data_IF_612146978237
#
_entry.id   IF_612146978237
#
_cell.length_a   1.000
_cell.length_b   1.000
_cell.length_c   1.000
_cell.angle_alpha   90.00
_cell.angle_beta   90.00
_cell.angle_gamma   90.00
#
_symmetry.space_group_name_H-M   'P 1'
#
loop_
_entity.id
_entity.type
_entity.pdbx_description
1 polymer ?
2 non-polymer ?
3 non-polymer ?
4 non-polymer ?
5 water ?
#
# COMPACT_ATOMS: atom_id res chain seq x y z
N UNK A 1 -25.44 -11.03 26.78
CA UNK A 1 -25.11 -10.33 28.01
C UNK A 1 -24.48 -8.95 27.73
N UNK A 2 -23.17 -8.84 27.87
CA UNK A 2 -22.47 -7.59 27.59
C UNK A 2 -20.96 -7.80 27.56
N UNK A 3 -20.28 -7.06 26.69
CA UNK A 3 -18.85 -7.26 26.50
C UNK A 3 -18.09 -5.99 26.16
N UNK A 4 -16.78 -6.10 26.17
CA UNK A 4 -15.87 -4.99 25.91
C UNK A 4 -14.74 -5.52 25.07
N UNK A 5 -13.96 -4.63 24.45
CA UNK A 5 -12.77 -5.09 23.74
C UNK A 5 -11.86 -5.82 24.74
N UNK A 6 -11.90 -5.37 25.99
CA UNK A 6 -11.11 -6.00 27.04
C UNK A 6 -11.42 -7.49 27.17
N UNK A 7 -12.69 -7.85 27.06
CA UNK A 7 -13.08 -9.26 27.19
C UNK A 7 -12.53 -10.04 26.00
N UNK A 8 -12.55 -9.43 24.82
CA UNK A 8 -12.03 -10.06 23.62
C UNK A 8 -10.51 -10.24 23.74
N UNK A 9 -9.83 -9.20 24.19
CA UNK A 9 -8.39 -9.27 24.47
C UNK A 9 -8.04 -10.41 25.42
N UNK A 10 -8.75 -10.50 26.56
CA UNK A 10 -8.55 -11.61 27.48
C UNK A 10 -8.73 -12.95 26.78
N UNK A 11 -9.82 -13.05 26.03
CA UNK A 11 -10.15 -14.24 25.26
C UNK A 11 -8.96 -14.64 24.35
N UNK A 12 -8.44 -13.65 23.63
CA UNK A 12 -7.34 -13.93 22.70
C UNK A 12 -6.01 -14.19 23.40
N UNK A 13 -5.70 -13.41 24.44
CA UNK A 13 -4.49 -13.63 25.21
C UNK A 13 -4.53 -15.02 25.82
N UNK A 14 -5.74 -15.47 26.16
CA UNK A 14 -5.94 -16.81 26.70
C UNK A 14 -5.57 -17.87 25.66
N UNK A 15 -6.08 -17.72 24.44
CA UNK A 15 -5.81 -18.72 23.40
C UNK A 15 -4.31 -18.81 23.12
N UNK A 16 -3.66 -17.66 23.04
CA UNK A 16 -2.21 -17.63 22.87
C UNK A 16 -1.46 -18.40 23.96
N UNK A 17 -1.85 -18.21 25.22
CA UNK A 17 -1.20 -18.92 26.32
C UNK A 17 -1.52 -20.42 26.30
N UNK A 18 -2.66 -20.76 25.70
CA UNK A 18 -3.02 -22.17 25.46
C UNK A 18 -2.50 -22.61 24.09
N UNK A 19 -1.63 -21.77 23.51
CA UNK A 19 -0.93 -22.10 22.27
C UNK A 19 -1.82 -22.41 21.06
N UNK A 20 -3.04 -21.88 21.06
CA UNK A 20 -3.92 -21.98 19.90
C UNK A 20 -3.33 -21.24 18.68
N UNK A 21 -2.55 -20.19 18.94
CA UNK A 21 -1.78 -19.50 17.90
C UNK A 21 -0.59 -18.81 18.59
N UNK A 22 0.36 -18.31 17.80
CA UNK A 22 1.62 -17.85 18.39
C UNK A 22 1.67 -16.35 18.70
N UNK A 23 2.77 -15.92 19.32
CA UNK A 23 2.90 -14.53 19.76
C UNK A 23 2.65 -13.54 18.62
N UNK A 24 3.24 -13.79 17.46
CA UNK A 24 3.07 -12.90 16.31
C UNK A 24 1.62 -12.77 15.88
N UNK A 25 0.89 -13.88 15.85
CA UNK A 25 -0.52 -13.84 15.46
C UNK A 25 -1.30 -13.02 16.47
N UNK A 26 -0.97 -13.21 17.74
CA UNK A 26 -1.65 -12.48 18.80
C UNK A 26 -1.47 -10.99 18.61
N UNK A 27 -0.27 -10.58 18.23
CA UNK A 27 0.00 -9.17 18.05
C UNK A 27 -0.78 -8.65 16.86
N UNK A 28 -0.95 -9.51 15.86
CA UNK A 28 -1.66 -9.09 14.65
C UNK A 28 -3.14 -8.91 14.98
N UNK A 29 -3.70 -9.83 15.75
CA UNK A 29 -5.11 -9.74 16.16
C UNK A 29 -5.39 -8.52 17.02
N UNK A 30 -4.51 -8.24 17.99
CA UNK A 30 -4.68 -7.05 18.83
C UNK A 30 -4.58 -5.77 18.03
N UNK A 31 -3.69 -5.77 17.03
CA UNK A 31 -3.55 -4.59 16.17
C UNK A 31 -4.86 -4.34 15.40
N UNK A 32 -5.46 -5.40 14.89
CA UNK A 32 -6.73 -5.28 14.17
C UNK A 32 -7.81 -4.72 15.10
N UNK A 33 -7.80 -5.21 16.33
CA UNK A 33 -8.74 -4.75 17.33
C UNK A 33 -8.60 -3.26 17.62
N UNK A 34 -7.36 -2.81 17.75
CA UNK A 34 -7.06 -1.40 18.03
C UNK A 34 -7.43 -0.54 16.82
N UNK A 35 -7.18 -1.08 15.64
CA UNK A 35 -7.46 -0.41 14.38
C UNK A 35 -8.95 -0.12 14.23
N UNK A 36 -9.78 -1.00 14.77
CA UNK A 36 -11.23 -0.93 14.63
C UNK A 36 -11.81 0.26 15.38
N UNK A 37 -11.02 0.84 16.27
CA UNK A 37 -11.47 1.99 17.04
C UNK A 37 -11.12 3.32 16.38
N UNK A 38 -10.41 3.25 15.26
CA UNK A 38 -9.84 4.47 14.68
C UNK A 38 -10.70 5.03 13.56
N UNK A 39 -10.62 6.35 13.39
CA UNK A 39 -11.34 7.03 12.33
C UNK A 39 -10.36 7.76 11.43
N UNK A 40 -10.86 8.23 10.29
CA UNK A 40 -10.04 9.02 9.37
C UNK A 40 -9.27 10.11 10.11
N UNK A 41 -9.96 10.79 11.05
CA UNK A 41 -9.34 11.81 11.90
C UNK A 41 -7.99 11.41 12.43
N UNK A 42 -7.87 10.14 12.82
CA UNK A 42 -6.70 9.66 13.54
C UNK A 42 -5.48 9.41 12.65
N UNK A 43 -5.67 9.38 11.33
CA UNK A 43 -4.59 8.99 10.41
C UNK A 43 -4.33 10.03 9.34
N UNK A 45 -3.50 13.59 7.24
CA UNK A 45 -2.59 14.74 7.21
C UNK A 45 -3.43 16.00 7.13
N UNK A 46 -3.24 16.92 8.07
CA UNK A 46 -4.13 18.08 8.17
C UNK A 46 -3.94 19.04 6.99
N UNK A 47 -4.99 19.79 6.64
CA UNK A 47 -4.98 20.68 5.46
C UNK A 47 -3.72 21.54 5.34
N UNK A 48 -3.42 22.29 6.39
CA UNK A 48 -2.30 23.22 6.32
C UNK A 48 -0.95 22.53 6.08
N UNK A 49 -0.93 21.19 6.12
CA UNK A 49 0.33 20.45 5.93
C UNK A 49 0.39 19.59 4.66
N UNK A 51 0.92 18.53 0.84
CA UNK A 51 1.67 19.02 -0.31
C UNK A 51 0.78 18.94 -1.54
N UNK A 52 0.46 20.09 -2.13
CA UNK A 52 -0.47 20.14 -3.26
C UNK A 52 0.18 20.74 -4.53
N UNK A 53 -0.47 20.54 -5.68
CA UNK A 53 -0.02 21.16 -6.93
C UNK A 53 -1.05 22.16 -7.41
N UNK A 54 -0.60 23.27 -7.98
CA UNK A 54 -1.50 24.29 -8.51
C UNK A 54 -1.95 23.91 -9.90
N UNK A 55 -3.23 24.11 -10.17
CA UNK A 55 -3.87 23.83 -11.45
C UNK A 55 -3.00 24.20 -12.66
N UNK A 56 -2.47 25.42 -12.67
CA UNK A 56 -1.86 25.98 -13.87
C UNK A 56 -0.33 25.98 -13.88
N UNK A 57 0.27 25.24 -12.95
CA UNK A 57 1.71 25.24 -12.84
C UNK A 57 2.36 24.53 -14.06
N UNK A 58 3.63 24.84 -14.33
CA UNK A 58 4.34 24.27 -15.48
C UNK A 58 4.81 22.84 -15.19
N UNK A 59 5.04 22.08 -16.26
CA UNK A 59 5.52 20.71 -16.06
C UNK A 59 6.85 20.69 -15.29
N UNK A 60 7.73 21.65 -15.57
CA UNK A 60 9.04 21.74 -14.91
C UNK A 60 8.94 21.96 -13.39
N UNK A 61 8.06 22.87 -12.98
CA UNK A 61 7.87 23.17 -11.58
C UNK A 61 7.12 22.03 -10.86
N UNK A 62 6.06 21.52 -11.47
CA UNK A 62 5.39 20.34 -10.94
C UNK A 62 6.38 19.18 -10.72
N UNK A 63 7.15 18.83 -11.76
CA UNK A 63 8.04 17.69 -11.68
C UNK A 63 9.10 17.87 -10.56
N UNK A 64 9.68 19.06 -10.47
CA UNK A 64 10.68 19.33 -9.44
C UNK A 64 10.08 19.21 -8.03
N UNK A 65 8.85 19.66 -7.87
CA UNK A 65 8.18 19.62 -6.58
C UNK A 65 7.87 18.17 -6.21
N UNK A 66 7.37 17.41 -7.17
CA UNK A 66 7.07 15.98 -6.97
C UNK A 66 8.31 15.19 -6.55
N UNK A 67 9.44 15.47 -7.20
CA UNK A 67 10.69 14.78 -6.86
C UNK A 67 11.17 15.20 -5.46
N UNK A 68 11.10 16.49 -5.19
CA UNK A 68 11.55 17.04 -3.92
C UNK A 68 10.80 16.43 -2.74
N UNK A 69 9.48 16.33 -2.84
CA UNK A 69 8.68 15.83 -1.73
C UNK A 69 8.65 14.31 -1.73
N UNK A 70 8.92 13.73 -2.89
CA UNK A 70 9.01 12.28 -3.04
C UNK A 70 7.68 11.53 -2.82
N UNK A 71 6.56 12.25 -2.78
CA UNK A 71 5.26 11.58 -2.63
C UNK A 71 4.87 10.95 -3.96
N UNK A 72 3.92 10.02 -3.90
CA UNK A 72 3.42 9.38 -5.11
C UNK A 72 2.16 10.02 -5.68
N UNK A 73 1.34 10.60 -4.79
CA UNK A 73 0.07 11.22 -5.19
C UNK A 73 -0.08 12.60 -4.57
N UNK A 74 -0.69 13.52 -5.33
CA UNK A 74 -0.83 14.93 -4.92
C UNK A 74 -2.22 15.48 -5.26
N UNK A 75 -2.91 16.07 -4.28
CA UNK A 75 -4.13 16.83 -4.60
C UNK A 75 -3.76 17.96 -5.53
N UNK A 76 -4.62 18.27 -6.49
CA UNK A 76 -4.38 19.43 -7.36
C UNK A 76 -5.45 20.46 -7.02
N UNK A 77 -5.05 21.70 -6.81
CA UNK A 77 -5.97 22.73 -6.31
C UNK A 77 -6.20 23.87 -7.31
N UNK A 78 -7.34 24.53 -7.12
CA UNK A 78 -7.65 25.72 -7.89
C UNK A 78 -7.20 26.92 -7.07
N UNK A 79 -8.16 27.67 -6.53
CA UNK A 79 -7.83 28.93 -5.87
C UNK A 79 -7.07 28.74 -4.56
N UNK A 80 -7.40 27.67 -3.85
CA UNK A 80 -6.77 27.35 -2.58
C UNK A 80 -7.14 25.91 -2.20
N UNK A 81 -6.75 25.49 -1.02
CA UNK A 81 -6.88 24.08 -0.67
C UNK A 81 -8.33 23.66 -0.42
N UNK A 82 -9.24 24.64 -0.38
CA UNK A 82 -10.67 24.32 -0.28
C UNK A 82 -11.29 24.08 -1.66
N UNK A 83 -10.47 24.18 -2.70
CA UNK A 83 -10.93 23.83 -4.03
C UNK A 83 -10.04 22.74 -4.64
N UNK A 84 -10.27 21.49 -4.25
CA UNK A 84 -9.47 20.38 -4.77
C UNK A 84 -10.10 19.91 -6.06
N UNK A 85 -9.32 19.88 -7.13
CA UNK A 85 -9.85 19.59 -8.46
C UNK A 85 -9.68 18.12 -8.80
N UNK A 86 -8.78 17.46 -8.09
CA UNK A 86 -8.39 16.12 -8.50
C UNK A 86 -7.12 15.67 -7.83
N UNK A 87 -6.68 14.48 -8.21
CA UNK A 87 -5.44 13.88 -7.71
C UNK A 87 -4.52 13.62 -8.90
N UNK A 88 -3.25 14.02 -8.78
CA UNK A 88 -2.24 13.64 -9.74
C UNK A 88 -1.39 12.56 -9.13
N UNK A 89 -1.19 11.48 -9.88
CA UNK A 89 -0.28 10.39 -9.54
C UNK A 89 1.06 10.66 -10.22
N UNK A 90 2.12 10.74 -9.42
CA UNK A 90 3.44 11.11 -9.92
C UNK A 90 3.81 10.37 -11.23
N UNK A 91 3.52 9.08 -11.27
CA UNK A 91 3.95 8.27 -12.41
C UNK A 91 3.12 8.51 -13.67
N UNK A 92 2.01 9.23 -13.56
CA UNK A 92 1.27 9.62 -14.76
C UNK A 92 2.00 10.71 -15.52
N UNK A 93 2.91 11.41 -14.84
CA UNK A 93 3.73 12.42 -15.49
C UNK A 93 4.66 11.82 -16.56
N UNK A 94 4.96 10.53 -16.45
CA UNK A 94 5.90 9.90 -17.36
C UNK A 94 5.33 9.84 -18.77
N UNK A 95 4.01 10.02 -18.88
CA UNK A 95 3.38 10.08 -20.19
C UNK A 95 3.95 11.22 -21.03
N UNK A 96 4.61 12.17 -20.36
CA UNK A 96 5.11 13.34 -21.06
C UNK A 96 6.63 13.38 -21.08
N UNK A 98 8.76 12.33 -23.23
CA UNK A 98 9.37 12.71 -24.51
C UNK A 98 8.70 13.85 -25.25
N UNK A 99 7.57 14.31 -24.73
CA UNK A 99 6.83 15.44 -25.30
C UNK A 99 6.33 16.35 -24.19
N UNK A 100 7.26 16.95 -23.41
CA UNK A 100 6.80 17.78 -22.28
C UNK A 100 6.03 19.00 -22.77
N UNK A 101 6.36 19.43 -23.98
CA UNK A 101 5.69 20.59 -24.57
C UNK A 101 4.19 20.35 -24.74
N UNK A 102 3.78 19.09 -24.73
CA UNK A 102 2.36 18.76 -24.84
C UNK A 102 1.66 18.58 -23.48
N UNK A 103 2.37 18.80 -22.39
CA UNK A 103 1.80 18.66 -21.05
C UNK A 103 0.44 19.32 -20.93
N UNK A 104 -0.53 18.57 -20.40
CA UNK A 104 -1.87 19.08 -20.20
C UNK A 104 -2.37 18.41 -18.93
N UNK A 105 -2.30 19.14 -17.81
CA UNK A 105 -2.54 18.52 -16.53
C UNK A 105 -3.93 17.86 -16.48
N UNK A 106 -4.94 18.52 -17.04
CA UNK A 106 -6.30 17.96 -17.05
C UNK A 106 -6.39 16.63 -17.81
N UNK A 107 -5.45 16.38 -18.72
CA UNK A 107 -5.42 15.10 -19.44
C UNK A 107 -5.07 13.90 -18.55
N UNK A 108 -4.41 14.15 -17.43
CA UNK A 108 -3.95 13.04 -16.57
C UNK A 108 -4.49 13.12 -15.14
N UNK A 109 -5.23 14.18 -14.84
CA UNK A 109 -5.79 14.36 -13.51
C UNK A 109 -6.88 13.34 -13.25
N UNK A 110 -6.83 12.70 -12.09
CA UNK A 110 -7.91 11.79 -11.71
C UNK A 110 -8.83 12.49 -10.73
N UNK A 111 -10.11 12.07 -10.69
CA UNK A 111 -11.08 12.62 -9.73
C UNK A 111 -10.70 12.28 -8.29
N UNK A 112 -10.98 13.18 -7.37
CA UNK A 112 -10.70 12.97 -5.95
C UNK A 112 -11.85 12.21 -5.28
N UNK A 113 -11.52 11.29 -4.39
CA UNK A 113 -12.52 10.67 -3.53
C UNK A 113 -12.58 11.45 -2.22
N UNK A 114 -13.78 11.79 -1.78
CA UNK A 114 -13.96 12.60 -0.56
C UNK A 114 -14.52 11.76 0.58
N UNK A 115 -14.04 11.99 1.80
CA UNK A 115 -14.55 11.27 2.98
C UNK A 115 -14.60 12.23 4.17
N UNK A 116 -15.54 12.00 5.10
CA UNK A 116 -15.65 12.78 6.36
C UNK A 116 -14.66 12.27 7.40
N UNK A 117 -14.37 13.10 8.40
CA UNK A 117 -13.37 12.78 9.40
C UNK A 117 -13.80 11.62 10.30
N UNK A 118 -15.10 11.40 10.38
CA UNK A 118 -15.65 10.42 11.31
C UNK A 118 -15.70 9.00 10.75
N UNK A 119 -15.35 8.86 9.48
CA UNK A 119 -15.39 7.56 8.84
C UNK A 119 -14.40 6.57 9.47
N UNK A 120 -14.84 5.33 9.70
CA UNK A 120 -13.96 4.33 10.30
C UNK A 120 -12.82 3.96 9.36
N UNK A 121 -11.63 3.77 9.92
CA UNK A 121 -10.50 3.32 9.12
C UNK A 121 -10.73 1.95 8.49
N UNK A 122 -11.48 1.08 9.17
CA UNK A 122 -11.83 -0.22 8.58
C UNK A 122 -12.65 -0.06 7.31
N UNK A 123 -13.63 0.86 7.32
CA UNK A 123 -14.40 1.14 6.09
C UNK A 123 -13.51 1.77 5.03
N UNK A 124 -12.67 2.71 5.44
CA UNK A 124 -11.78 3.35 4.49
C UNK A 124 -10.87 2.30 3.85
N UNK A 125 -10.32 1.42 4.68
CA UNK A 125 -9.38 0.42 4.16
C UNK A 125 -10.07 -0.46 3.14
N UNK A 126 -11.31 -0.84 3.42
CA UNK A 126 -12.06 -1.71 2.51
C UNK A 126 -12.29 -1.01 1.19
N UNK A 127 -12.69 0.25 1.27
CA UNK A 127 -12.89 1.06 0.06
C UNK A 127 -11.62 1.33 -0.74
N UNK A 128 -10.50 1.59 -0.06
CA UNK A 128 -9.22 1.72 -0.76
C UNK A 128 -8.91 0.44 -1.52
N UNK A 129 -9.12 -0.72 -0.87
CA UNK A 129 -8.77 -2.00 -1.50
C UNK A 129 -9.67 -2.28 -2.69
N UNK A 130 -10.94 -1.94 -2.57
CA UNK A 130 -11.90 -2.14 -3.65
C UNK A 130 -11.65 -1.21 -4.85
N UNK A 131 -11.62 0.10 -4.60
CA UNK A 131 -11.51 1.10 -5.66
C UNK A 131 -10.09 1.18 -6.22
N UNK A 132 -9.20 0.33 -5.73
CA UNK A 132 -7.79 0.47 -6.06
C UNK A 132 -7.38 1.91 -5.84
N UNK A 133 -7.91 2.50 -4.77
CA UNK A 133 -7.65 3.88 -4.41
C UNK A 133 -6.48 3.91 -3.43
N UNK A 134 -5.75 5.03 -3.40
CA UNK A 134 -4.64 5.18 -2.45
C UNK A 134 -4.74 6.43 -1.58
N UNK A 136 -7.52 9.73 -0.22
CA UNK A 136 -8.81 10.41 -0.21
C UNK A 136 -8.62 11.80 0.39
N UNK A 137 -9.52 12.70 0.05
CA UNK A 137 -9.49 14.04 0.61
C UNK A 137 -10.53 14.07 1.72
N UNK A 138 -10.12 14.55 2.90
CA UNK A 138 -11.01 14.59 4.05
C UNK A 138 -11.74 15.93 4.07
N UNK A 139 -13.06 15.86 4.21
CA UNK A 139 -13.93 17.03 4.18
C UNK A 139 -14.49 17.31 5.58
N UNK A 140 -14.55 18.57 5.99
CA UNK A 140 -15.12 18.90 7.29
C UNK A 140 -16.65 18.94 7.19
N UNK A 141 -17.32 19.18 8.31
CA UNK A 141 -18.78 19.12 8.33
C UNK A 141 -19.45 20.29 7.59
N UNK A 142 -18.64 21.16 6.98
CA UNK A 142 -19.18 22.32 6.28
C UNK A 142 -18.84 22.32 4.79
N UNK A 143 -18.09 21.32 4.35
CA UNK A 143 -17.70 21.23 2.94
C UNK A 143 -16.26 21.64 2.64
N UNK A 144 -15.58 22.23 3.63
CA UNK A 144 -14.20 22.62 3.45
C UNK A 144 -13.26 21.43 3.58
N UNK A 145 -12.03 21.60 3.10
CA UNK A 145 -11.00 20.57 3.17
C UNK A 145 -10.41 20.51 4.58
N UNK A 146 -10.43 19.32 5.20
CA UNK A 146 -9.83 19.13 6.52
C UNK A 146 -8.43 18.56 6.38
N UNK A 147 -8.20 17.81 5.32
CA UNK A 147 -6.88 17.24 5.07
C UNK A 147 -6.98 16.13 4.05
N UNK A 148 -6.04 15.21 4.10
CA UNK A 148 -6.05 14.07 3.18
C UNK A 148 -5.67 12.83 3.98
N UNK A 149 -5.96 11.66 3.43
CA UNK A 149 -5.61 10.41 4.09
C UNK A 149 -5.17 9.40 3.03
N UNK A 150 -4.15 8.61 3.36
CA UNK A 150 -3.59 7.66 2.40
C UNK A 150 -3.59 6.22 2.90
N UNK A 151 -3.68 5.30 1.94
CA UNK A 151 -3.60 3.86 2.15
C UNK A 151 -2.33 3.51 2.92
N UNK A 152 -1.20 4.00 2.44
CA UNK A 152 0.08 3.64 3.04
C UNK A 152 0.18 4.11 4.48
N UNK A 153 -0.49 5.22 4.82
CA UNK A 153 -0.51 5.72 6.18
C UNK A 153 -1.33 4.83 7.12
N UNK A 154 -2.43 4.28 6.63
CA UNK A 154 -3.31 3.51 7.49
C UNK A 154 -2.88 2.04 7.65
N UNK A 155 -2.10 1.53 6.70
CA UNK A 155 -1.63 0.13 6.76
C UNK A 155 -0.31 0.04 7.50
N UNK A 156 0.21 1.20 7.90
CA UNK A 156 1.43 1.32 8.69
C UNK A 156 1.44 0.31 9.84
N UNK B 2 -9.52 -27.65 13.54
CA UNK B 2 -9.51 -28.19 14.90
C UNK B 2 -10.28 -27.32 15.91
N UNK B 3 -10.74 -27.96 16.97
CA UNK B 3 -11.68 -27.37 17.93
C UNK B 3 -11.23 -26.06 18.58
N UNK B 4 -9.92 -25.88 18.73
CA UNK B 4 -9.36 -24.67 19.29
C UNK B 4 -9.77 -23.43 18.48
N UNK B 5 -9.53 -23.50 17.17
CA UNK B 5 -9.74 -22.37 16.26
C UNK B 5 -11.22 -21.99 16.11
N UNK B 6 -12.06 -22.97 15.81
CA UNK B 6 -13.49 -22.76 15.68
C UNK B 6 -14.00 -21.95 16.88
N UNK B 7 -13.63 -22.39 18.07
CA UNK B 7 -14.14 -21.79 19.29
C UNK B 7 -13.81 -20.30 19.41
N UNK B 8 -12.54 -19.97 19.21
CA UNK B 8 -12.11 -18.57 19.24
C UNK B 8 -12.98 -17.78 18.27
N UNK B 9 -13.19 -18.34 17.09
CA UNK B 9 -14.08 -17.72 16.09
C UNK B 9 -15.48 -17.37 16.62
N UNK B 10 -16.25 -18.35 17.06
CA UNK B 10 -17.63 -18.03 17.37
C UNK B 10 -17.77 -17.04 18.54
N UNK B 11 -16.75 -16.95 19.37
CA UNK B 11 -16.78 -15.94 20.43
C UNK B 11 -16.48 -14.54 19.87
N UNK B 12 -15.67 -14.51 18.83
CA UNK B 12 -15.43 -13.26 18.11
C UNK B 12 -16.72 -12.77 17.46
N UNK B 13 -17.51 -13.69 16.92
CA UNK B 13 -18.80 -13.36 16.32
C UNK B 13 -19.78 -12.85 17.37
N UNK B 14 -19.72 -13.44 18.55
CA UNK B 14 -20.58 -13.00 19.65
C UNK B 14 -20.25 -11.58 20.07
N UNK B 15 -18.96 -11.24 20.04
CA UNK B 15 -18.54 -9.92 20.49
C UNK B 15 -19.04 -8.89 19.48
N UNK B 16 -19.26 -9.36 18.26
CA UNK B 16 -19.74 -8.53 17.16
C UNK B 16 -21.22 -8.23 17.35
N UNK B 17 -21.98 -9.28 17.65
CA UNK B 17 -23.42 -9.15 17.90
C UNK B 17 -23.68 -8.36 19.17
N UNK B 18 -22.63 -8.13 19.96
CA UNK B 18 -22.75 -7.36 21.18
C UNK B 18 -22.22 -5.93 20.99
N UNK B 19 -21.88 -5.59 19.74
CA UNK B 19 -21.46 -4.24 19.39
C UNK B 19 -20.03 -3.89 19.77
N UNK B 20 -19.19 -4.90 20.01
CA UNK B 20 -17.80 -4.65 20.39
C UNK B 20 -17.02 -4.14 19.18
N UNK B 21 -17.25 -4.75 18.03
CA UNK B 21 -16.72 -4.27 16.76
C UNK B 21 -17.68 -4.63 15.64
N UNK B 22 -17.50 -3.99 14.49
CA UNK B 22 -18.40 -4.14 13.36
C UNK B 22 -18.01 -5.28 12.41
N UNK B 23 -18.89 -5.57 11.46
CA UNK B 23 -18.70 -6.70 10.55
C UNK B 23 -17.36 -6.64 9.81
N UNK B 24 -16.95 -5.43 9.44
CA UNK B 24 -15.68 -5.26 8.70
C UNK B 24 -14.50 -5.76 9.53
N UNK B 25 -14.50 -5.40 10.82
CA UNK B 25 -13.45 -5.84 11.73
C UNK B 25 -13.48 -7.34 11.92
N UNK B 26 -14.68 -7.89 12.08
CA UNK B 26 -14.88 -9.33 12.20
C UNK B 26 -14.21 -10.03 11.03
N UNK B 27 -14.46 -9.51 9.84
CA UNK B 27 -13.88 -10.09 8.64
C UNK B 27 -12.36 -10.10 8.75
N UNK B 28 -11.77 -8.94 9.07
CA UNK B 28 -10.33 -8.84 9.23
C UNK B 28 -9.80 -9.87 10.23
N UNK B 29 -10.48 -9.98 11.36
CA UNK B 29 -10.04 -10.91 12.40
C UNK B 29 -10.13 -12.36 11.90
N UNK B 30 -11.28 -12.73 11.35
CA UNK B 30 -11.46 -14.06 10.75
C UNK B 30 -10.34 -14.36 9.77
N UNK B 31 -10.10 -13.45 8.83
CA UNK B 31 -9.03 -13.63 7.85
C UNK B 31 -7.68 -13.88 8.52
N UNK B 32 -7.32 -13.05 9.49
CA UNK B 32 -6.03 -13.20 10.18
C UNK B 32 -5.89 -14.56 10.84
N UNK B 33 -7.02 -15.16 11.22
CA UNK B 33 -7.03 -16.49 11.81
C UNK B 33 -7.02 -17.58 10.74
N UNK B 34 -8.15 -17.76 10.06
CA UNK B 34 -8.28 -18.75 8.99
C UNK B 34 -7.05 -18.82 8.08
N UNK B 35 -6.29 -17.73 8.02
CA UNK B 35 -5.14 -17.64 7.13
C UNK B 35 -3.81 -17.41 7.86
N UNK B 36 -3.74 -17.81 9.13
CA UNK B 36 -2.53 -17.58 9.92
C UNK B 36 -1.46 -18.61 9.61
N UNK B 37 -1.85 -19.66 8.90
CA UNK B 37 -0.92 -20.72 8.50
C UNK B 37 -0.40 -20.54 7.07
N UNK B 38 -0.57 -19.35 6.52
CA UNK B 38 -0.18 -19.09 5.13
C UNK B 38 1.30 -18.76 5.01
N UNK B 39 1.85 -19.05 3.83
CA UNK B 39 3.25 -18.82 3.55
C UNK B 39 3.41 -17.94 2.33
N UNK B 40 4.60 -17.38 2.16
CA UNK B 40 4.87 -16.51 1.02
C UNK B 40 4.39 -17.18 -0.25
N UNK B 41 4.69 -18.48 -0.37
CA UNK B 41 4.31 -19.32 -1.48
C UNK B 41 2.85 -19.11 -1.89
N UNK B 42 2.00 -18.89 -0.89
CA UNK B 42 0.55 -18.81 -1.07
C UNK B 42 0.06 -17.46 -1.62
N UNK B 43 0.86 -16.41 -1.46
CA UNK B 43 0.44 -15.08 -1.89
C UNK B 43 1.29 -14.49 -3.00
N UNK B 45 3.17 -13.60 -6.60
CA UNK B 45 3.02 -13.52 -8.04
C UNK B 45 4.12 -14.42 -8.63
N UNK B 46 3.71 -15.45 -9.35
CA UNK B 46 4.65 -16.46 -9.79
C UNK B 46 5.60 -15.91 -10.87
N UNK B 47 6.76 -16.56 -11.01
CA UNK B 47 7.83 -16.06 -11.89
C UNK B 47 7.35 -15.64 -13.28
N UNK B 48 6.51 -16.45 -13.92
CA UNK B 48 6.06 -16.13 -15.28
C UNK B 48 5.18 -14.88 -15.38
N UNK B 49 4.51 -14.54 -14.29
CA UNK B 49 3.60 -13.38 -14.26
C UNK B 49 4.27 -12.11 -13.75
N UNK B 51 6.23 -8.74 -13.85
CA UNK B 51 6.58 -7.77 -14.87
C UNK B 51 7.91 -7.15 -14.49
N UNK B 52 8.93 -7.38 -15.31
CA UNK B 52 10.29 -7.00 -14.95
C UNK B 52 10.89 -6.09 -16.01
N UNK B 53 11.97 -5.40 -15.66
CA UNK B 53 12.70 -4.54 -16.60
C UNK B 53 14.08 -5.13 -16.88
N UNK B 54 14.46 -5.14 -18.15
CA UNK B 54 15.80 -5.58 -18.50
C UNK B 54 16.82 -4.48 -18.23
N UNK B 55 17.94 -4.85 -17.62
CA UNK B 55 18.90 -3.86 -17.16
C UNK B 55 19.35 -2.91 -18.28
N UNK B 56 19.50 -3.41 -19.50
CA UNK B 56 20.06 -2.53 -20.54
C UNK B 56 19.06 -1.91 -21.52
N UNK B 57 17.78 -2.07 -21.25
CA UNK B 57 16.77 -1.46 -22.11
C UNK B 57 16.88 0.06 -22.10
N UNK B 58 16.49 0.67 -23.21
CA UNK B 58 16.57 2.12 -23.38
C UNK B 58 15.51 2.79 -22.52
N UNK B 59 15.71 4.07 -22.21
CA UNK B 59 14.71 4.85 -21.46
C UNK B 59 13.34 4.80 -22.14
N UNK B 60 13.33 4.81 -23.48
CA UNK B 60 12.07 4.72 -24.22
C UNK B 60 11.33 3.42 -23.93
N UNK B 61 12.04 2.29 -24.03
CA UNK B 61 11.41 1.01 -23.82
C UNK B 61 10.93 0.84 -22.38
N UNK B 62 11.82 1.14 -21.44
CA UNK B 62 11.49 1.12 -20.02
C UNK B 62 10.25 1.95 -19.73
N UNK B 63 10.27 3.21 -20.18
CA UNK B 63 9.17 4.12 -19.85
C UNK B 63 7.82 3.61 -20.40
N UNK B 64 7.83 3.12 -21.64
CA UNK B 64 6.58 2.61 -22.22
C UNK B 64 6.06 1.39 -21.48
N UNK B 65 6.97 0.53 -21.05
CA UNK B 65 6.57 -0.69 -20.34
C UNK B 65 5.98 -0.31 -18.97
N UNK B 66 6.68 0.60 -18.28
CA UNK B 66 6.25 1.02 -16.96
C UNK B 66 4.87 1.67 -17.05
N UNK B 67 4.66 2.54 -18.03
CA UNK B 67 3.34 3.16 -18.20
C UNK B 67 2.25 2.14 -18.57
N UNK B 68 2.64 1.10 -19.31
CA UNK B 68 1.67 0.14 -19.83
C UNK B 68 1.18 -0.83 -18.77
N UNK B 69 2.11 -1.33 -17.95
CA UNK B 69 1.78 -2.30 -16.91
C UNK B 69 1.23 -1.57 -15.71
N UNK B 70 1.70 -0.34 -15.51
CA UNK B 70 1.13 0.55 -14.51
C UNK B 70 1.38 0.13 -13.06
N UNK B 71 2.40 -0.70 -12.82
CA UNK B 71 2.79 -1.02 -11.46
C UNK B 71 3.58 0.17 -10.97
N UNK B 72 3.83 0.23 -9.67
CA UNK B 72 4.70 1.28 -9.17
C UNK B 72 6.13 0.78 -8.91
N UNK B 73 6.29 -0.54 -8.82
CA UNK B 73 7.63 -1.10 -8.56
C UNK B 73 7.94 -2.28 -9.49
N UNK B 74 9.19 -2.36 -9.93
CA UNK B 74 9.62 -3.41 -10.88
C UNK B 74 10.93 -4.06 -10.51
N UNK B 75 10.96 -5.39 -10.47
CA UNK B 75 12.28 -6.02 -10.38
C UNK B 75 13.08 -5.69 -11.64
N UNK B 76 14.39 -5.46 -11.50
CA UNK B 76 15.25 -5.28 -12.68
C UNK B 76 16.17 -6.50 -12.80
N UNK B 77 16.21 -7.10 -13.99
CA UNK B 77 16.95 -8.34 -14.20
C UNK B 77 18.16 -8.20 -15.13
N UNK B 78 19.12 -9.11 -14.96
CA UNK B 78 20.26 -9.19 -15.84
C UNK B 78 20.00 -10.19 -16.94
N UNK B 79 20.63 -11.36 -16.88
CA UNK B 79 20.48 -12.36 -17.95
C UNK B 79 19.06 -12.90 -18.08
N UNK B 80 18.39 -13.14 -16.96
CA UNK B 80 17.02 -13.64 -16.97
C UNK B 80 16.42 -13.45 -15.59
N UNK B 81 15.24 -14.01 -15.36
CA UNK B 81 14.53 -13.74 -14.09
C UNK B 81 15.23 -14.33 -12.87
N UNK B 82 16.19 -15.23 -13.12
CA UNK B 82 16.98 -15.80 -12.03
C UNK B 82 18.13 -14.87 -11.60
N UNK B 83 18.25 -13.73 -12.28
CA UNK B 83 19.23 -12.72 -11.90
C UNK B 83 18.58 -11.36 -11.66
N UNK B 84 18.09 -11.15 -10.44
CA UNK B 84 17.46 -9.90 -10.11
C UNK B 84 18.56 -8.99 -9.56
N UNK B 85 18.69 -7.81 -10.16
CA UNK B 85 19.72 -6.86 -9.79
C UNK B 85 19.22 -5.83 -8.76
N UNK B 86 17.92 -5.68 -8.65
CA UNK B 86 17.37 -4.66 -7.74
C UNK B 86 15.93 -4.36 -8.10
N UNK B 87 15.36 -3.33 -7.47
CA UNK B 87 13.98 -2.91 -7.72
C UNK B 87 13.98 -1.48 -8.21
N UNK B 88 13.16 -1.19 -9.21
CA UNK B 88 12.96 0.20 -9.67
C UNK B 88 11.59 0.70 -9.24
N UNK B 89 11.55 1.90 -8.65
CA UNK B 89 10.29 2.57 -8.35
C UNK B 89 9.97 3.48 -9.51
N UNK B 90 8.80 3.30 -10.10
CA UNK B 90 8.45 4.03 -11.32
C UNK B 90 8.64 5.53 -11.18
N UNK B 91 8.25 6.09 -10.05
CA UNK B 91 8.35 7.53 -9.90
C UNK B 91 9.79 8.02 -9.95
N UNK B 92 10.76 7.13 -9.74
CA UNK B 92 12.15 7.59 -9.71
C UNK B 92 12.66 7.95 -11.09
N UNK B 93 11.96 7.47 -12.11
CA UNK B 93 12.27 7.81 -13.50
C UNK B 93 12.12 9.30 -13.81
N UNK B 94 11.32 10.00 -13.01
CA UNK B 94 11.07 11.43 -13.19
C UNK B 94 12.36 12.23 -13.12
N UNK B 95 13.35 11.61 -12.48
CA UNK B 95 14.68 12.23 -12.35
C UNK B 95 15.25 12.59 -13.72
N UNK B 96 14.82 11.87 -14.74
CA UNK B 96 15.34 12.09 -16.10
C UNK B 96 14.35 12.77 -17.05
N UNK B 98 13.70 15.89 -17.98
CA UNK B 98 14.17 16.90 -18.92
C UNK B 98 15.61 16.66 -19.32
N UNK B 99 16.06 15.44 -19.11
CA UNK B 99 17.38 15.04 -19.61
C UNK B 99 17.43 13.53 -19.85
N UNK B 100 16.51 13.01 -20.68
CA UNK B 100 16.39 11.57 -20.98
C UNK B 100 17.68 10.99 -21.54
N UNK B 101 18.51 11.83 -22.15
CA UNK B 101 19.81 11.41 -22.70
C UNK B 101 20.78 11.01 -21.59
N UNK B 102 20.57 11.56 -20.38
CA UNK B 102 21.39 11.21 -19.22
C UNK B 102 20.97 9.91 -18.51
N UNK B 103 19.96 9.22 -19.04
CA UNK B 103 19.40 8.05 -18.35
C UNK B 103 20.46 7.06 -17.94
N UNK B 104 20.46 6.72 -16.65
CA UNK B 104 21.31 5.65 -16.12
C UNK B 104 20.47 4.84 -15.11
N UNK B 105 19.83 3.78 -15.61
CA UNK B 105 18.91 2.99 -14.80
C UNK B 105 19.52 2.60 -13.45
N UNK B 106 20.81 2.27 -13.44
CA UNK B 106 21.43 1.74 -12.22
C UNK B 106 21.65 2.81 -11.15
N UNK B 107 21.53 4.07 -11.52
CA UNK B 107 21.65 5.12 -10.52
C UNK B 107 20.37 5.25 -9.70
N UNK B 108 19.27 4.67 -10.17
CA UNK B 108 17.99 4.78 -9.45
C UNK B 108 17.48 3.41 -8.99
N UNK B 109 18.36 2.41 -9.08
CA UNK B 109 18.01 1.05 -8.73
C UNK B 109 18.23 0.84 -7.23
N UNK B 110 17.20 0.35 -6.54
CA UNK B 110 17.32 0.03 -5.12
C UNK B 110 17.64 -1.46 -4.87
N UNK B 111 18.22 -1.77 -3.71
CA UNK B 111 18.52 -3.18 -3.43
C UNK B 111 17.25 -4.02 -3.34
N UNK B 112 17.28 -5.24 -3.86
CA UNK B 112 16.17 -6.17 -3.68
C UNK B 112 16.24 -6.89 -2.33
N UNK B 113 15.09 -7.13 -1.72
CA UNK B 113 14.99 -8.04 -0.59
C UNK B 113 14.57 -9.42 -1.11
N UNK B 114 15.15 -10.47 -0.53
CA UNK B 114 14.88 -11.85 -0.93
C UNK B 114 14.31 -12.61 0.26
N UNK B 115 13.28 -13.42 0.02
CA UNK B 115 12.67 -14.23 1.06
C UNK B 115 12.38 -15.63 0.52
N UNK B 116 12.42 -16.65 1.41
CA UNK B 116 12.10 -18.06 1.09
C UNK B 116 10.61 -18.29 0.86
N UNK B 117 10.28 -19.24 0.00
CA UNK B 117 8.89 -19.62 -0.28
C UNK B 117 8.08 -19.97 0.97
N UNK B 118 8.73 -20.60 1.94
CA UNK B 118 8.06 -21.14 3.10
C UNK B 118 7.98 -20.18 4.27
N UNK B 119 8.34 -18.92 4.04
CA UNK B 119 8.18 -17.90 5.09
C UNK B 119 6.70 -17.64 5.36
N UNK B 120 6.33 -17.47 6.62
CA UNK B 120 4.94 -17.17 6.95
C UNK B 120 4.58 -15.76 6.50
N UNK B 121 3.35 -15.58 6.03
CA UNK B 121 2.89 -14.25 5.66
C UNK B 121 3.01 -13.37 6.89
N UNK B 122 2.58 -13.92 8.03
CA UNK B 122 2.62 -13.15 9.27
C UNK B 122 4.02 -12.55 9.51
N UNK B 123 5.06 -13.36 9.35
CA UNK B 123 6.44 -12.86 9.52
C UNK B 123 6.80 -11.84 8.44
N UNK B 124 6.41 -12.14 7.20
CA UNK B 124 6.68 -11.22 6.11
C UNK B 124 6.04 -9.86 6.38
N UNK B 125 4.76 -9.86 6.72
CA UNK B 125 4.04 -8.63 7.00
C UNK B 125 4.82 -7.79 8.00
N UNK B 126 5.29 -8.47 9.04
CA UNK B 126 6.04 -7.83 10.10
C UNK B 126 7.30 -7.17 9.56
N UNK B 127 8.02 -7.89 8.72
CA UNK B 127 9.27 -7.38 8.16
C UNK B 127 9.04 -6.25 7.17
N UNK B 128 7.95 -6.32 6.42
CA UNK B 128 7.58 -5.23 5.52
C UNK B 128 7.38 -3.95 6.35
N UNK B 129 6.60 -4.04 7.42
CA UNK B 129 6.33 -2.87 8.27
C UNK B 129 7.57 -2.30 8.96
N UNK B 130 8.43 -3.18 9.46
CA UNK B 130 9.67 -2.74 10.10
C UNK B 130 10.60 -2.07 9.08
N UNK B 131 10.73 -2.68 7.91
CA UNK B 131 11.69 -2.25 6.90
C UNK B 131 11.16 -1.14 5.98
N UNK B 132 9.90 -0.73 6.17
CA UNK B 132 9.24 0.17 5.22
C UNK B 132 9.41 -0.34 3.80
N UNK B 133 9.27 -1.65 3.65
CA UNK B 133 9.48 -2.36 2.41
C UNK B 133 8.11 -2.67 1.81
N UNK B 134 8.02 -2.81 0.50
CA UNK B 134 6.73 -3.11 -0.12
C UNK B 134 6.76 -4.33 -1.03
N UNK B 136 9.09 -8.04 -2.19
CA UNK B 136 10.20 -8.95 -2.00
C UNK B 136 10.25 -9.95 -3.13
N UNK B 137 11.45 -10.40 -3.47
CA UNK B 137 11.64 -11.47 -4.45
C UNK B 137 11.65 -12.79 -3.72
N UNK B 138 10.83 -13.74 -4.18
CA UNK B 138 10.71 -15.03 -3.51
C UNK B 138 11.67 -15.98 -4.19
N UNK B 139 12.48 -16.70 -3.42
CA UNK B 139 13.47 -17.60 -4.01
C UNK B 139 13.28 -19.02 -3.54
N UNK B 140 13.63 -19.98 -4.40
CA UNK B 140 13.57 -21.38 -4.06
C UNK B 140 14.78 -21.79 -3.24
N UNK B 141 14.86 -23.07 -2.90
CA UNK B 141 15.91 -23.58 -2.01
C UNK B 141 17.31 -23.44 -2.59
N UNK B 142 17.42 -23.09 -3.88
CA UNK B 142 18.71 -23.02 -4.55
C UNK B 142 19.04 -21.62 -5.03
N UNK B 143 18.19 -20.66 -4.70
CA UNK B 143 18.45 -19.27 -5.06
C UNK B 143 17.79 -18.83 -6.35
N UNK B 144 17.23 -19.77 -7.11
CA UNK B 144 16.40 -19.43 -8.26
C UNK B 144 15.22 -18.57 -7.86
N UNK B 145 14.77 -17.73 -8.78
CA UNK B 145 13.60 -16.87 -8.52
C UNK B 145 12.30 -17.65 -8.65
N UNK B 146 11.47 -17.65 -7.60
CA UNK B 146 10.16 -18.31 -7.66
C UNK B 146 9.04 -17.35 -8.02
N UNK B 147 9.21 -16.07 -7.65
CA UNK B 147 8.24 -15.06 -7.96
C UNK B 147 8.52 -13.82 -7.13
N UNK B 148 7.51 -12.96 -6.98
CA UNK B 148 7.64 -11.78 -6.14
C UNK B 148 6.40 -11.65 -5.27
N UNK B 149 6.48 -10.89 -4.18
CA UNK B 149 5.35 -10.77 -3.25
C UNK B 149 5.31 -9.34 -2.75
N UNK B 150 4.10 -8.80 -2.62
CA UNK B 150 3.94 -7.39 -2.25
C UNK B 150 3.12 -7.21 -0.97
N UNK B 151 3.34 -6.08 -0.32
CA UNK B 151 2.56 -5.70 0.87
C UNK B 151 1.07 -5.71 0.51
N UNK B 152 0.74 -5.01 -0.57
CA UNK B 152 -0.64 -4.97 -1.08
C UNK B 152 -1.34 -6.34 -1.07
N UNK B 153 -0.63 -7.38 -1.49
CA UNK B 153 -1.25 -8.69 -1.69
C UNK B 153 -1.39 -9.53 -0.42
N UNK B 154 -0.66 -9.19 0.64
CA UNK B 154 -0.69 -10.02 1.84
C UNK B 154 -1.47 -9.37 3.00
N UNK B 155 -1.88 -8.12 2.81
CA UNK B 155 -2.63 -7.41 3.83
C UNK B 155 -4.12 -7.73 3.75
#
# INVERSE_FOLDING_TARGET
SNASAEDVLNLLRQAHEQEVFDADTLLRLEKVLDFSDLEVRDAXITRSRXNVLKENDSIERITAYVIDTAHSRFPVIGEDKDEVLGILHAKDLLKYXFNPEQFHLKSILRPAVFVPEGKSLTALLKEFREQRNHXAIVIDEYGGTSGLVTFEDIIE
SNASAEDVLNLLRQAHEQEVFDADTLLRLEKVLDFSDLEVRDAXITRSRXNVLKENDSIERITAYVIDTAHSRFPVIGEDKDEVLGILHAKDLLKYXFNPEQFHLKSILRPAVFVPEGKSLTALLKEFREQRNHXAIVIDEYGGTSGLVTFEDIIE
#
